data_IF_608698538794
#
_entry.id   IF_608698538794
#
_cell.length_a   1.000
_cell.length_b   1.000
_cell.length_c   1.000
_cell.angle_alpha   90.00
_cell.angle_beta   90.00
_cell.angle_gamma   90.00
#
_symmetry.space_group_name_H-M   'P 1'
#
loop_
_entity.id
_entity.type
_entity.pdbx_description
1 polymer ?
#
# COMPACT_ATOMS: atom_id res chain seq x y z
N UNK A 1 58.39 17.12 17.81
CA UNK A 1 57.42 16.73 16.77
C UNK A 1 56.64 15.63 17.50
N UNK A 2 55.36 16.01 18.29
CA UNK A 2 54.42 15.62 18.96
C UNK A 2 53.02 16.33 18.90
N UNK A 3 52.48 16.83 18.00
CA UNK A 3 51.06 17.39 17.62
C UNK A 3 50.51 16.53 16.47
N UNK A 4 51.19 15.73 15.74
CA UNK A 4 49.93 15.04 14.73
C UNK A 4 49.41 14.25 14.86
N UNK A 5 49.72 13.30 16.47
CA UNK A 5 49.12 12.23 16.50
C UNK A 5 47.77 12.30 16.91
N UNK A 6 47.76 13.55 18.11
CA UNK A 6 46.56 14.28 18.62
C UNK A 6 45.11 14.24 17.95
N UNK A 7 45.39 14.64 16.68
CA UNK A 7 44.74 15.02 15.64
C UNK A 7 43.75 13.85 15.01
N UNK A 8 44.94 12.78 14.38
CA UNK A 8 44.88 11.80 13.63
C UNK A 8 43.50 10.80 14.59
N UNK A 9 44.18 10.83 15.97
CA UNK A 9 43.16 10.02 17.40
C UNK A 9 41.87 10.29 17.48
N UNK A 10 41.69 12.20 17.51
CA UNK A 10 40.77 12.60 17.67
C UNK A 10 39.31 12.51 16.38
N UNK A 11 40.27 12.57 15.34
CA UNK A 11 39.11 12.28 14.18
C UNK A 11 38.52 10.88 13.86
N UNK A 12 39.56 9.59 13.85
CA UNK A 12 39.48 8.28 13.99
C UNK A 12 38.41 8.05 15.24
N UNK A 13 38.02 8.94 16.66
CA UNK A 13 37.23 8.32 17.31
C UNK A 13 35.94 8.79 16.90
N UNK A 14 35.96 10.77 16.43
CA UNK A 14 34.61 11.06 15.87
C UNK A 14 34.21 10.46 14.86
N UNK A 15 34.92 9.65 13.96
CA UNK A 15 34.33 8.91 12.72
C UNK A 15 33.27 7.71 13.08
N UNK A 16 34.22 6.92 14.39
CA UNK A 16 33.77 5.76 14.87
C UNK A 16 32.48 5.91 15.67
N UNK A 17 32.54 7.28 16.34
CA UNK A 17 31.41 7.70 17.00
C UNK A 17 29.87 7.95 16.15
N UNK A 18 30.52 8.22 14.90
CA UNK A 18 29.21 9.09 13.78
C UNK A 18 29.01 8.11 13.19
N UNK A 19 30.22 6.45 13.01
CA UNK A 19 29.58 5.28 12.63
C UNK A 19 28.44 4.51 13.51
N UNK A 20 28.76 4.59 14.70
CA UNK A 20 27.98 4.02 15.61
C UNK A 20 26.57 4.81 15.73
N UNK A 21 26.76 5.91 16.03
CA UNK A 21 25.10 6.50 15.82
C UNK A 21 24.70 6.30 14.43
N UNK A 22 25.22 5.86 13.35
CA UNK A 22 24.72 6.00 11.94
C UNK A 22 23.66 4.37 12.09
N UNK A 23 24.46 3.23 12.96
CA UNK A 23 23.95 2.67 12.82
C UNK A 23 22.77 2.01 14.17
N UNK A 24 23.03 2.84 15.18
CA UNK A 24 21.57 3.11 15.87
C UNK A 24 20.93 3.82 15.37
N UNK A 25 20.98 4.74 14.83
CA UNK A 25 19.50 5.29 13.86
C UNK A 25 19.30 4.25 12.80
N UNK A 26 19.65 3.78 12.45
CA UNK A 26 19.76 2.17 11.66
C UNK A 26 18.54 1.29 11.71
N UNK A 27 18.57 0.77 12.59
CA UNK A 27 17.88 0.58 13.72
C UNK A 27 16.37 1.26 14.02
N UNK A 28 15.79 2.01 13.49
CA UNK A 28 14.49 2.20 13.19
C UNK A 28 13.82 1.24 13.84
N UNK A 29 13.19 0.78 15.13
CA UNK A 29 11.98 0.15 15.35
C UNK A 29 10.93 0.41 13.92
N UNK A 30 10.52 -0.49 13.58
CA UNK A 30 9.46 0.28 12.39
C UNK A 30 8.87 1.35 13.63
N UNK A 31 8.39 2.38 13.05
CA UNK A 31 7.80 2.98 13.63
C UNK A 31 6.46 2.68 12.96
N UNK A 32 5.60 2.50 13.72
CA UNK A 32 4.25 2.06 13.94
C UNK A 32 3.16 3.69 13.40
N UNK A 33 3.48 3.34 12.04
CA UNK A 33 3.12 4.81 11.14
C UNK A 33 1.51 5.25 11.53
N UNK A 34 1.42 4.18 12.02
CA UNK A 34 -0.73 3.75 12.29
C UNK A 34 -0.62 3.30 13.54
N UNK A 35 -1.14 3.62 14.58
CA UNK A 35 -1.50 3.29 15.77
C UNK A 35 -0.79 1.85 17.12
N UNK A 36 -1.14 1.91 17.82
CA UNK A 36 -0.41 0.77 18.67
C UNK A 36 -1.37 -0.25 18.82
N UNK A 37 -2.32 -0.89 18.13
CA UNK A 37 -3.08 -1.66 18.22
C UNK A 37 -2.98 -2.78 16.88
N UNK A 38 -2.31 -1.94 15.77
CA UNK A 38 -2.51 -2.46 14.24
C UNK A 38 -1.17 -3.76 14.02
N UNK A 39 -1.88 -4.73 13.36
CA UNK A 39 -0.84 -5.93 13.22
C UNK A 39 0.02 -5.59 11.95
N UNK A 40 -0.39 -5.18 10.96
CA UNK A 40 0.23 -4.69 9.92
C UNK A 40 -0.38 -3.83 9.10
N UNK A 41 0.94 -2.98 8.56
CA UNK A 41 0.95 -1.55 8.38
C UNK A 41 1.32 -1.74 7.05
N UNK A 42 0.64 -1.26 5.99
CA UNK A 42 1.49 -0.99 4.86
C UNK A 42 1.19 0.35 3.78
N UNK A 43 1.90 0.79 3.28
CA UNK A 43 1.83 1.82 2.60
C UNK A 43 2.31 1.64 0.73
N UNK A 44 1.50 2.18 -0.04
CA UNK A 44 1.90 1.72 -1.60
C UNK A 44 1.74 3.06 -2.49
N UNK A 45 2.23 2.95 -3.80
CA UNK A 45 1.73 3.77 -4.40
C UNK A 45 2.29 3.42 -5.86
N UNK A 46 1.72 3.64 -7.06
CA UNK A 46 1.98 3.26 -8.23
C UNK A 46 1.26 4.28 -9.43
N UNK A 47 1.95 3.56 -10.90
CA UNK A 47 1.32 4.45 -12.06
C UNK A 47 1.20 3.44 -12.71
N UNK A 48 0.31 3.58 -14.43
CA UNK A 48 -0.18 2.46 -14.67
C UNK A 48 -0.76 2.65 -15.82
N UNK A 49 -1.13 2.14 -16.89
CA UNK A 49 -2.60 1.79 -17.69
C UNK A 49 -3.58 0.63 -17.63
N UNK A 50 -4.18 1.06 -17.83
CA UNK A 50 -5.45 0.30 -18.16
C UNK A 50 -6.30 0.74 -19.15
N UNK A 51 -6.34 -0.74 -20.24
CA UNK A 51 -6.91 -0.11 -21.75
C UNK A 51 -7.15 0.76 -22.28
N UNK A 52 -6.06 1.38 -22.36
CA UNK A 52 -5.43 2.61 -22.94
C UNK A 52 -5.77 4.08 -22.09
N UNK A 53 -6.27 3.63 -20.69
CA UNK A 53 -6.36 4.83 -20.01
C UNK A 53 -5.29 4.97 -18.78
N UNK A 54 -4.60 6.10 -18.59
CA UNK A 54 -3.38 5.98 -17.92
C UNK A 54 -4.17 6.43 -16.50
N UNK A 55 -3.61 5.36 -15.17
CA UNK A 55 -3.77 6.02 -13.79
C UNK A 55 -2.80 6.33 -12.97
N UNK A 56 -2.77 6.50 -11.87
CA UNK A 56 -2.42 6.42 -11.01
C UNK A 56 -2.54 6.84 -9.18
N UNK A 57 -1.70 5.78 -8.41
CA UNK A 57 -2.51 6.05 -7.21
C UNK A 57 -1.66 5.57 -5.91
N UNK A 58 -1.99 6.60 -4.96
CA UNK A 58 -0.91 5.85 -3.55
C UNK A 58 -2.39 5.83 -2.26
N UNK A 59 -1.93 5.17 -1.46
CA UNK A 59 -2.67 5.02 -0.26
C UNK A 59 -1.51 4.29 1.01
N UNK A 60 -2.40 3.71 2.24
CA UNK A 60 -1.96 2.86 3.14
C UNK A 60 -3.07 2.13 3.33
N UNK A 61 -2.75 1.40 3.98
CA UNK A 61 -3.80 0.09 4.38
C UNK A 61 -3.01 -0.12 6.35
N UNK A 62 -3.94 -0.61 7.05
CA UNK A 62 -3.80 -1.05 8.58
C UNK A 62 -4.59 -2.64 8.50
N UNK A 63 -3.91 -3.39 9.42
CA UNK A 63 -4.93 -4.22 9.55
C UNK A 63 -4.56 -5.02 11.22
N UNK A 64 -5.72 -5.93 11.70
CA UNK A 64 -5.74 -6.40 13.01
C UNK A 64 -5.69 -7.56 12.81
N UNK A 65 -4.87 -8.87 13.47
CA UNK A 65 -4.87 -10.21 13.05
C UNK A 65 -3.72 -10.42 12.26
N UNK A 66 -3.52 -11.95 12.67
CA UNK A 66 -2.07 -12.75 12.08
C UNK A 66 -2.36 -12.77 10.38
N UNK A 67 -3.15 -14.15 10.05
CA UNK A 67 -3.28 -14.57 8.39
C UNK A 67 -4.88 -14.36 7.87
N UNK A 68 -5.44 -13.63 8.87
CA UNK A 68 -7.62 -12.88 8.59
C UNK A 68 -7.64 -12.46 10.70
N UNK A 69 -8.72 -11.37 9.94
CA UNK A 69 -9.02 -10.84 11.24
C UNK A 69 -10.65 -9.63 10.58
N UNK A 70 -11.02 -8.75 11.71
CA UNK A 70 -12.30 -8.46 11.21
C UNK A 70 -12.19 -6.99 11.41
N UNK A 71 -11.01 -6.57 10.86
CA UNK A 71 -10.53 -4.79 11.45
C UNK A 71 -9.84 -4.59 10.44
N UNK A 72 -9.67 -3.72 9.63
CA UNK A 72 -8.69 -3.41 8.51
C UNK A 72 -9.24 -1.49 7.73
N UNK A 73 -8.30 -0.58 7.81
CA UNK A 73 -8.45 0.91 7.41
C UNK A 73 -7.75 0.54 6.02
N UNK A 74 -8.18 1.24 5.10
CA UNK A 74 -7.26 1.86 4.10
C UNK A 74 -7.64 3.26 3.65
N UNK A 75 -6.36 3.78 3.27
CA UNK A 75 -7.39 5.17 2.38
C UNK A 75 -6.47 5.50 1.30
N UNK A 76 -7.17 5.17 0.22
CA UNK A 76 -6.27 5.67 -0.94
C UNK A 76 -7.01 6.59 -2.05
N UNK A 77 -5.74 7.14 -2.61
CA UNK A 77 -6.27 7.94 -3.48
C UNK A 77 -5.74 7.60 -4.76
N UNK A 78 -6.75 8.04 -6.00
CA UNK A 78 -6.77 7.26 -7.39
C UNK A 78 -7.07 8.19 -8.28
N UNK A 79 -6.22 8.46 -9.20
CA UNK A 79 -6.63 9.25 -10.16
C UNK A 79 -6.67 8.59 -11.65
N UNK A 80 -7.61 8.67 -12.90
CA UNK A 80 -7.82 8.24 -13.70
C UNK A 80 -7.78 9.18 -14.43
N UNK A 81 -6.84 9.17 -16.17
CA UNK A 81 -6.61 9.52 -16.79
C UNK A 81 -7.61 8.98 -18.30
N UNK A 82 -8.89 8.92 -18.87
CA UNK A 82 -9.34 8.79 -19.47
C UNK A 82 -8.99 9.13 -20.98
N UNK A 83 -8.87 8.27 -22.26
CA UNK A 83 -8.20 9.20 -23.41
C UNK A 83 -8.87 9.46 -24.08
N UNK A 84 -10.22 10.09 -23.49
CA UNK A 84 -11.40 10.77 -23.83
C UNK A 84 -10.91 12.22 -23.41
N UNK A 85 -10.27 12.97 -22.54
CA UNK A 85 -10.17 14.02 -21.91
C UNK A 85 -10.75 14.01 -20.92
N UNK A 86 -11.46 12.48 -20.07
CA UNK A 86 -12.29 12.87 -19.00
C UNK A 86 -11.11 12.32 -18.06
N UNK A 87 -10.97 13.37 -16.79
CA UNK A 87 -10.03 12.49 -15.53
C UNK A 87 -11.02 12.42 -14.36
N UNK A 88 -10.83 11.38 -13.59
CA UNK A 88 -11.23 11.15 -12.86
C UNK A 88 -10.75 10.92 -11.69
N UNK A 89 -10.94 11.55 -10.53
CA UNK A 89 -9.96 11.40 -9.03
C UNK A 89 -10.89 10.83 -7.77
N UNK A 90 -10.71 9.69 -7.27
CA UNK A 90 -11.44 8.96 -6.60
C UNK A 90 -10.31 9.02 -5.46
N UNK A 91 -11.19 9.39 -3.80
CA UNK A 91 -10.56 8.84 -3.04
C UNK A 91 -11.70 8.27 -2.27
N UNK A 92 -10.81 7.03 -1.65
CA UNK A 92 -11.50 5.87 -1.33
C UNK A 92 -11.15 5.81 0.24
N UNK A 93 -12.25 5.76 0.99
CA UNK A 93 -12.10 4.82 2.55
C UNK A 93 -12.20 3.44 2.68
N UNK A 94 -12.00 2.46 2.97
CA UNK A 94 -12.52 1.27 2.88
C UNK A 94 -12.24 0.76 4.80
N UNK A 95 -13.60 1.09 5.35
CA UNK A 95 -13.70 0.62 6.43
C UNK A 95 -13.91 -1.07 6.37
N UNK A 96 -13.05 -2.40 6.41
CA UNK A 96 -13.12 -4.05 6.28
C UNK A 96 -13.52 -4.37 7.46
N UNK A 97 -14.33 -5.21 7.45
CA UNK A 97 -15.35 -5.98 8.26
C UNK A 97 -14.62 -7.48 8.45
N UNK A 98 -13.60 -7.60 7.20
CA UNK A 98 -13.41 -9.20 7.25
C UNK A 98 -12.35 -8.94 6.89
N UNK A 99 -11.42 -9.97 6.63
CA UNK A 99 -10.47 -10.05 5.87
C UNK A 99 -9.39 -11.22 5.54
N UNK A 100 -8.34 -11.90 5.23
CA UNK A 100 -7.85 -12.87 4.97
C UNK A 100 -6.38 -13.04 4.42
N UNK A 101 -5.57 -13.26 4.42
CA UNK A 101 -4.21 -13.46 3.52
C UNK A 101 -4.63 -15.26 3.21
N UNK A 102 -3.96 -15.10 2.26
CA UNK A 102 -4.44 -16.14 1.21
C UNK A 102 -3.61 -16.08 -0.24
N UNK A 103 -3.22 -17.10 -1.12
CA UNK A 103 -2.52 -17.22 -2.60
C UNK A 103 -3.70 -16.07 -3.49
N UNK A 104 -2.86 -15.15 -3.82
CA UNK A 104 -3.55 -13.83 -4.96
C UNK A 104 -2.43 -13.83 -5.92
N UNK A 105 -3.03 -12.71 -6.74
CA UNK A 105 -2.09 -12.33 -8.10
C UNK A 105 -0.52 -11.96 -7.78
N UNK A 106 -0.02 -11.50 -6.86
CA UNK A 106 1.30 -11.44 -6.38
C UNK A 106 1.84 -12.65 -6.01
N UNK A 107 1.39 -13.66 -5.44
CA UNK A 107 2.40 -14.60 -5.31
C UNK A 107 2.99 -14.97 -6.04
N UNK A 108 2.35 -15.16 -7.38
CA UNK A 108 4.08 -15.80 -7.87
C UNK A 108 5.23 -14.81 -8.16
N UNK A 109 5.07 -13.56 -7.87
CA UNK A 109 6.06 -12.80 -7.65
C UNK A 109 6.77 -12.10 -6.41
N UNK A 110 5.62 -12.45 -5.56
CA UNK A 110 6.81 -11.78 -4.48
C UNK A 110 6.57 -13.02 -3.82
N UNK A 111 6.38 -14.39 -4.20
CA UNK A 111 6.15 -15.62 -3.19
C UNK A 111 5.53 -15.43 -1.19
N UNK A 112 5.12 -14.48 -1.50
CA UNK A 112 4.07 -14.47 -0.55
C UNK A 112 2.69 -14.53 -0.60
N UNK A 113 1.69 -15.00 0.21
CA UNK A 113 0.34 -14.35 0.23
C UNK A 113 -0.08 -13.72 -0.53
N UNK A 114 -1.19 -12.88 -0.62
CA UNK A 114 -2.37 -11.64 -0.83
C UNK A 114 -3.10 -11.33 0.72
N UNK A 115 -3.41 -9.85 0.54
CA UNK A 115 -4.89 -9.84 1.40
C UNK A 115 -5.59 -10.05 1.01
N UNK A 116 -6.80 -10.74 1.13
CA UNK A 116 -7.97 -10.59 0.68
C UNK A 116 -8.98 -9.75 1.26
N UNK A 117 -10.15 -8.91 1.04
CA UNK A 117 -11.20 -8.32 1.43
C UNK A 117 -12.49 -9.05 1.32
N UNK A 118 -12.98 -9.20 2.39
CA UNK A 118 -14.44 -10.50 2.06
C UNK A 118 -15.36 -9.72 2.77
N UNK A 119 -15.17 -8.54 3.48
CA UNK A 119 -16.53 -7.41 3.66
C UNK A 119 -15.94 -6.60 4.14
N UNK A 120 -17.00 -5.11 3.93
CA UNK A 120 -16.65 -3.78 4.47
C UNK A 120 -17.57 -3.20 4.02
N UNK A 121 -17.36 -1.59 3.78
CA UNK A 121 -17.92 -0.61 2.96
C UNK A 121 -16.74 0.42 2.64
N UNK A 122 -17.23 0.86 1.70
CA UNK A 122 -16.02 2.40 1.06
C UNK A 122 -16.81 3.28 0.95
N UNK A 123 -16.10 4.25 1.45
CA UNK A 123 -16.65 5.91 1.53
C UNK A 123 -16.24 6.65 0.84
N UNK A 124 -16.98 6.81 -0.48
CA UNK A 124 -16.32 7.61 -1.88
C UNK A 124 -16.04 9.03 -1.95
N UNK A 125 -14.98 10.05 -1.67
CA UNK A 125 -14.90 11.36 -1.61
C UNK A 125 -14.51 11.84 -3.73
N UNK A 126 -15.41 12.92 -4.21
CA UNK A 126 -16.44 13.57 -3.68
C UNK A 126 -17.61 12.27 -3.91
N UNK A 127 -18.58 12.29 -3.65
CA UNK A 127 -19.50 11.51 -3.75
C UNK A 127 -20.58 11.62 -4.89
N UNK A 128 -20.43 12.43 -6.09
CA UNK A 128 -20.74 12.15 -7.38
C UNK A 128 -20.01 11.34 -8.19
N UNK A 129 -18.72 10.92 -7.73
CA UNK A 129 -17.67 9.73 -8.22
C UNK A 129 -17.72 8.54 -8.28
N UNK A 130 -18.92 8.58 -6.81
CA UNK A 130 -18.99 6.85 -6.97
C UNK A 130 -19.38 5.79 -7.92
N UNK A 131 -20.04 6.03 -8.63
CA UNK A 131 -20.52 5.65 -9.76
C UNK A 131 -19.48 4.63 -10.57
N UNK A 132 -18.56 5.38 -11.00
CA UNK A 132 -17.31 5.37 -11.76
C UNK A 132 -16.23 5.16 -11.07
N UNK A 133 -15.64 5.38 -9.72
CA UNK A 133 -14.87 4.68 -8.78
C UNK A 133 -15.10 3.36 -8.87
N UNK A 134 -16.90 2.76 -8.52
CA UNK A 134 -17.13 1.43 -8.71
C UNK A 134 -16.79 1.11 -9.26
N UNK A 135 -17.00 1.19 -10.55
CA UNK A 135 -16.79 0.54 -12.26
C UNK A 135 -14.93 0.60 -12.12
N UNK A 136 -13.89 1.26 -11.53
CA UNK A 136 -12.77 0.90 -11.26
C UNK A 136 -12.44 -0.01 -10.44
N UNK A 137 -12.99 0.35 -9.21
CA UNK A 137 -12.92 -0.83 -8.21
C UNK A 137 -12.95 -2.21 -9.12
N UNK A 138 -14.48 -2.21 -9.49
CA UNK A 138 -14.67 -4.13 -9.98
C UNK A 138 -13.92 -4.06 -11.22
N UNK A 139 -13.16 -3.50 -12.18
CA UNK A 139 -12.06 -3.62 -12.86
C UNK A 139 -10.88 -4.17 -12.41
N UNK A 140 -10.55 -3.49 -11.27
CA UNK A 140 -9.24 -4.26 -10.38
C UNK A 140 -9.74 -5.19 -9.61
N UNK A 141 -10.93 -5.98 -9.99
CA UNK A 141 -10.87 -7.57 -9.34
C UNK A 141 -11.98 -7.01 -8.07
N UNK A 142 -12.42 -6.02 -7.60
CA UNK A 142 -13.22 -5.56 -6.53
C UNK A 142 -14.53 -6.07 -6.75
N UNK A 143 -15.32 -7.12 -5.56
CA UNK A 143 -16.46 -7.21 -5.82
C UNK A 143 -17.40 -5.96 -4.91
N UNK A 144 -17.96 -5.03 -5.44
CA UNK A 144 -18.62 -3.95 -5.06
C UNK A 144 -19.61 -3.67 -5.29
N UNK A 145 -20.57 -2.89 -4.45
CA UNK A 145 -22.00 -2.64 -5.17
C UNK A 145 -21.94 -1.42 -4.63
N UNK A 146 -22.70 -0.59 -5.75
CA UNK A 146 -23.04 1.08 -5.21
C UNK A 146 -24.64 0.89 -3.96
N UNK A 147 -24.29 1.52 -3.03
CA UNK A 147 -25.37 0.93 -2.03
C UNK A 147 -26.46 2.75 -1.79
N UNK A 148 -25.18 3.38 -1.92
CA UNK A 148 -25.88 5.26 -1.73
C UNK A 148 -24.63 6.20 -2.38
N UNK A 149 -25.09 7.29 -2.52
CA UNK A 149 -24.25 8.23 -3.33
C UNK A 149 -23.09 8.20 -2.12
N UNK A 150 -21.72 8.33 -2.36
CA UNK A 150 -20.65 8.11 -1.41
C UNK A 150 -20.61 6.80 -0.72
N UNK A 151 -20.88 5.71 -1.12
CA UNK A 151 -20.73 4.47 -0.19
C UNK A 151 -21.27 3.27 -0.93
N UNK A 152 -20.23 2.10 -1.36
CA UNK A 152 -19.99 1.01 -2.27
C UNK A 152 -19.88 0.20 -0.64
N UNK A 153 -20.57 -1.15 -0.85
CA UNK A 153 -20.48 -2.30 -0.04
C UNK A 153 -19.57 -3.34 -0.37
N UNK A 154 -18.73 -4.06 -0.16
CA UNK A 154 -17.90 -4.61 -0.46
C UNK A 154 -18.65 -6.86 0.08
N UNK A 155 -18.60 -6.94 -0.98
CA UNK A 155 -19.35 -8.74 -1.16
C UNK A 155 -18.26 -9.52 -1.39
N UNK A 156 -17.05 -9.10 -1.27
CA UNK A 156 -16.04 -10.67 -1.60
C UNK A 156 -16.24 -11.62 -1.98
N UNK A 157 -15.05 -12.80 -1.47
CA UNK A 157 -13.58 -12.31 -1.71
C UNK A 157 -13.76 -11.42 -3.01
N UNK A 158 -12.03 -10.18 -2.28
CA UNK A 158 -11.51 -9.29 -3.48
C UNK A 158 -10.34 -9.73 -2.78
N UNK A 159 -9.27 -9.93 -3.90
CA UNK A 159 -7.77 -9.15 -4.15
C UNK A 159 -7.89 -8.08 -4.02
N UNK A 160 -6.88 -7.86 -2.83
CA UNK A 160 -5.83 -6.33 -3.00
C UNK A 160 -5.04 -5.75 -3.88
N UNK A 161 -4.48 -7.13 -4.46
CA UNK A 161 -2.88 -7.14 -4.99
C UNK A 161 -1.85 -6.50 -3.72
N UNK A 162 -2.22 -6.59 -2.69
CA UNK A 162 -1.32 -6.18 -1.59
C UNK A 162 -0.47 -7.57 -0.84
N UNK A 163 0.87 -7.45 -0.80
CA UNK A 163 1.60 -9.11 -0.02
C UNK A 163 1.14 -8.49 1.37
N UNK A 164 0.66 -10.00 1.78
CA UNK A 164 0.88 -10.36 3.04
C UNK A 164 2.13 -10.72 4.28
N UNK A 165 2.84 -10.22 3.64
CA UNK A 165 4.23 -10.41 4.15
C UNK A 165 5.48 -9.04 4.30
N UNK A 166 5.91 -9.09 5.45
CA UNK A 166 6.77 -7.85 5.73
C UNK A 166 8.01 -7.68 4.34
N UNK A 167 8.01 -6.61 4.19
CA UNK A 167 8.68 -6.40 2.69
C UNK A 167 8.83 -5.21 2.10
N UNK A 168 9.72 -4.87 1.60
CA UNK A 168 9.30 -4.06 0.32
C UNK A 168 10.13 -4.44 -0.98
N UNK A 169 8.57 -4.39 -1.78
CA UNK A 169 8.31 -4.42 -2.86
C UNK A 169 8.08 -3.82 -4.35
N UNK A 170 9.48 -4.09 -4.63
CA UNK A 170 8.86 -3.09 -6.15
C UNK A 170 8.61 -3.85 -7.16
N UNK A 171 7.60 -3.64 -7.90
CA UNK A 171 6.91 -4.37 -9.24
C UNK A 171 6.88 -3.66 -10.57
N UNK A 172 7.92 -2.66 -10.33
CA UNK A 172 7.71 -1.85 -11.48
C UNK A 172 7.45 -2.40 -13.01
N UNK A 173 7.01 -1.78 -13.99
CA UNK A 173 7.41 -3.08 -15.13
C UNK A 173 6.39 -4.14 -15.79
N UNK A 174 5.83 -3.87 -14.36
CA UNK A 174 4.50 -5.89 -14.70
C UNK A 174 3.44 -5.45 -15.01
N UNK A 175 2.92 -6.75 -15.73
CA UNK A 175 1.38 -6.32 -15.83
C UNK A 175 0.81 -7.50 -15.07
N UNK A 176 -0.26 -7.32 -14.34
CA UNK A 176 -1.04 -8.04 -13.47
C UNK A 176 -2.42 -7.82 -14.28
N UNK A 177 -2.87 -8.93 -14.59
CA UNK A 177 -4.48 -9.16 -14.96
C UNK A 177 -4.82 -8.13 -16.08
N UNK A 178 -4.51 -7.37 -17.09
CA UNK A 178 -4.23 -6.70 -17.70
C UNK A 178 -3.99 -5.18 -17.76
N UNK A 179 -3.99 -5.27 -16.37
CA UNK A 179 -3.06 -4.15 -15.84
C UNK A 179 -1.78 -3.63 -15.90
N UNK A 180 -1.07 -2.86 -16.53
CA UNK A 180 0.52 -2.61 -17.06
C UNK A 180 0.59 -1.36 -15.59
N UNK A 181 1.81 -2.09 -14.89
CA UNK A 181 1.92 -0.83 -14.12
C UNK A 181 3.67 -0.68 -14.20
N UNK A 182 3.67 0.77 -14.68
CA UNK A 182 4.67 1.85 -14.87
C UNK A 182 5.82 1.78 -13.64
N UNK A 183 5.23 1.88 -12.63
CA UNK A 183 5.81 1.82 -11.04
C UNK A 183 4.61 1.20 -10.01
N UNK A 184 5.32 0.68 -9.06
CA UNK A 184 4.37 0.13 -8.00
C UNK A 184 5.09 -0.36 -7.42
N UNK A 185 5.32 0.34 -6.19
CA UNK A 185 5.78 0.45 -4.55
C UNK A 185 5.19 -0.02 -3.84
N UNK A 186 5.55 -1.33 -2.86
CA UNK A 186 4.85 -1.50 -1.42
C UNK A 186 5.71 -1.80 -0.95
N UNK A 187 5.61 -1.12 0.79
CA UNK A 187 6.04 -1.22 1.76
C UNK A 187 4.95 -2.23 2.74
N UNK A 188 5.64 -3.32 3.58
CA UNK A 188 4.78 -4.09 4.31
C UNK A 188 5.39 -4.05 5.91
N UNK A 189 4.51 -3.45 6.40
CA UNK A 189 5.29 -3.91 8.24
C UNK A 189 4.41 -4.59 8.91
N UNK A 190 5.08 -5.51 9.96
CA UNK A 190 4.56 -6.59 10.47
C UNK A 190 4.80 -6.54 12.05
N UNK A 191 4.19 -5.98 13.12
CA UNK A 191 4.47 -5.81 14.43
C UNK A 191 4.51 -7.38 14.96
#
# INVERSE_FOLDING_TARGET
MSQKSGKVLGTVLVVSMLSLLLFLVGSTWFVSAYGAGETWQLGFAGTGSLLGAGFGFWGWCTFTGQSSGSVGDCQISQYLHMGNGQNIQCETHFDITGWTAQTGVLTIFTGAPDFFVNSGTITVNPANATQTCALFLSAAGFNVVVTAPGTLTINGPSDMALPAAPGHYSLSGMTLEGVSYTELQIQVSQK
#
